data_IF_671064837182
#
_entry.id   IF_671064837182
#
_cell.length_a   1.000
_cell.length_b   1.000
_cell.length_c   1.000
_cell.angle_alpha   90.00
_cell.angle_beta   90.00
_cell.angle_gamma   90.00
#
_symmetry.space_group_name_H-M   'P 1'
#
loop_
_entity.id
_entity.type
_entity.pdbx_description
1 polymer ?
#
# COMPACT_ATOMS: atom_id res chain seq x y z
N UNK A 1 -60.12 -31.47 11.13
CA UNK A 1 -60.07 -30.69 11.04
C UNK A 1 -59.09 -30.43 11.88
N UNK A 2 -57.30 -30.46 11.61
CA UNK A 2 -56.37 -30.80 12.30
C UNK A 2 -55.31 -29.37 11.82
N UNK A 3 -55.19 -28.43 13.40
CA UNK A 3 -54.64 -27.49 12.97
C UNK A 3 -53.05 -27.66 13.37
N UNK A 4 -52.26 -27.68 12.16
CA UNK A 4 -50.80 -27.99 12.44
C UNK A 4 -50.12 -26.15 13.08
N UNK A 5 -49.95 -25.95 14.05
CA UNK A 5 -49.24 -24.89 14.77
C UNK A 5 -47.68 -25.00 13.90
N UNK A 6 -47.08 -24.13 13.25
CA UNK A 6 -45.83 -23.70 13.10
C UNK A 6 -44.99 -23.11 14.24
N UNK A 7 -44.25 -23.71 15.22
CA UNK A 7 -43.67 -22.94 15.81
C UNK A 7 -42.80 -22.31 15.10
N UNK A 8 -43.14 -20.72 14.96
CA UNK A 8 -41.79 -19.99 14.39
C UNK A 8 -40.72 -19.55 15.57
N UNK A 9 -39.57 -20.12 15.34
CA UNK A 9 -38.13 -19.71 16.26
C UNK A 9 -38.30 -18.85 16.02
N UNK A 10 -37.70 -17.71 17.15
CA UNK A 10 -37.54 -16.50 17.54
C UNK A 10 -36.01 -16.77 17.41
N UNK A 11 -35.02 -16.61 16.18
CA UNK A 11 -33.95 -16.08 16.44
C UNK A 11 -33.12 -15.22 17.43
N UNK A 12 -32.79 -16.03 17.99
CA UNK A 12 -31.87 -14.88 19.07
C UNK A 12 -31.28 -13.60 18.17
N UNK A 13 -31.36 -12.29 19.05
CA UNK A 13 -30.68 -11.31 18.75
C UNK A 13 -29.32 -10.81 18.90
N UNK A 14 -29.04 -12.16 19.66
CA UNK A 14 -27.38 -12.34 20.53
C UNK A 14 -26.76 -13.38 19.90
N UNK A 15 -26.55 -13.29 18.90
CA UNK A 15 -25.88 -14.58 17.75
C UNK A 15 -24.46 -14.22 17.64
N UNK A 16 -23.45 -13.97 18.45
CA UNK A 16 -22.12 -13.49 18.04
C UNK A 16 -22.01 -14.00 16.19
N UNK A 17 -22.27 -13.30 15.53
CA UNK A 17 -21.61 -12.78 14.44
C UNK A 17 -19.89 -12.83 14.70
N UNK A 18 -19.88 -13.07 14.40
CA UNK A 18 -17.93 -12.93 14.41
C UNK A 18 -17.27 -12.06 14.18
N UNK A 19 -16.88 -10.82 14.68
CA UNK A 19 -16.32 -9.51 14.17
C UNK A 19 -15.71 -10.16 12.66
N UNK A 20 -16.19 -9.45 11.55
CA UNK A 20 -15.53 -9.84 10.71
C UNK A 20 -14.28 -9.01 10.45
N UNK A 21 -14.64 -7.88 10.66
CA UNK A 21 -13.31 -6.77 10.19
C UNK A 21 -11.99 -7.34 11.25
N UNK A 22 -11.55 -8.18 11.85
CA UNK A 22 -10.38 -8.85 12.55
C UNK A 22 -9.88 -9.71 11.62
N UNK A 23 -11.11 -10.48 10.81
CA UNK A 23 -10.76 -11.52 9.84
C UNK A 23 -9.84 -11.01 8.74
N UNK A 24 -10.73 -9.79 8.24
CA UNK A 24 -10.68 -9.18 7.06
C UNK A 24 -9.16 -9.01 7.78
N UNK A 25 -8.80 -7.99 8.55
CA UNK A 25 -7.23 -7.50 8.80
C UNK A 25 -6.43 -8.64 8.55
N UNK A 26 -6.70 -9.95 9.50
CA UNK A 26 -5.46 -10.84 9.49
C UNK A 26 -5.32 -11.53 8.25
N UNK A 27 -6.35 -11.77 7.73
CA UNK A 27 -6.50 -12.54 6.29
C UNK A 27 -5.70 -11.29 5.24
N UNK A 28 -6.25 -9.77 4.87
CA UNK A 28 -5.14 -8.82 4.51
C UNK A 28 -3.55 -9.20 4.60
N UNK A 29 -3.43 -9.19 6.52
CA UNK A 29 -1.87 -9.07 6.47
C UNK A 29 -1.23 -10.55 6.09
N UNK A 30 -2.09 -11.58 6.23
CA UNK A 30 -0.69 -12.42 5.55
C UNK A 30 -0.98 -12.77 4.02
N UNK A 31 -1.99 -12.41 3.36
CA UNK A 31 -1.93 -12.37 1.57
C UNK A 31 -0.58 -11.44 1.54
N UNK A 32 -0.39 -10.02 2.49
CA UNK A 32 0.79 -9.24 1.74
C UNK A 32 1.93 -9.51 2.22
N UNK A 33 2.25 -10.28 3.03
CA UNK A 33 3.52 -11.06 3.92
C UNK A 33 3.79 -11.91 2.46
N UNK A 34 2.80 -12.81 1.66
CA UNK A 34 3.18 -14.00 0.77
C UNK A 34 3.42 -13.32 -0.71
N UNK A 35 3.19 -11.66 -0.89
CA UNK A 35 3.70 -11.35 -2.17
C UNK A 35 5.05 -11.21 -2.35
N UNK A 36 5.88 -11.45 -3.34
CA UNK A 36 7.22 -11.32 -3.97
C UNK A 36 7.12 -10.48 -4.97
N UNK A 37 8.24 -9.34 -4.54
CA UNK A 37 8.67 -8.65 -5.24
C UNK A 37 9.41 -8.61 -6.17
N UNK A 38 9.75 -8.50 -7.34
CA UNK A 38 11.03 -8.62 -8.04
C UNK A 38 12.06 -7.98 -7.84
N UNK A 39 13.16 -8.42 -8.22
CA UNK A 39 14.15 -7.94 -8.04
C UNK A 39 14.45 -6.23 -8.59
N UNK A 40 14.33 -6.03 -9.85
CA UNK A 40 14.17 -4.85 -10.59
C UNK A 40 12.75 -4.71 -10.66
N UNK A 41 12.35 -3.28 -11.30
CA UNK A 41 11.36 -2.79 -11.44
C UNK A 41 11.90 -1.42 -12.15
N UNK A 42 11.16 -1.22 -13.21
CA UNK A 42 10.99 0.23 -14.17
C UNK A 42 9.57 0.91 -14.20
N UNK A 43 9.86 1.93 -13.69
CA UNK A 43 8.90 2.88 -13.90
C UNK A 43 8.81 4.23 -14.47
N UNK A 44 7.38 4.37 -15.14
CA UNK A 44 7.85 5.70 -15.79
C UNK A 44 7.15 6.69 -14.86
N UNK A 45 7.52 8.02 -14.83
CA UNK A 45 7.06 9.54 -13.94
C UNK A 45 6.54 10.26 -14.66
N UNK A 46 5.60 10.96 -15.05
CA UNK A 46 5.07 11.87 -15.38
C UNK A 46 4.78 13.16 -13.90
N UNK A 47 5.36 14.40 -14.53
CA UNK A 47 5.34 15.28 -13.46
C UNK A 47 4.61 16.82 -14.27
N UNK A 48 3.60 16.95 -13.51
CA UNK A 48 2.59 18.04 -14.09
C UNK A 48 2.15 18.92 -12.98
N UNK A 49 2.59 20.57 -13.44
CA UNK A 49 2.19 22.05 -12.87
C UNK A 49 0.56 21.94 -13.27
N UNK A 50 0.37 22.13 -11.33
CA UNK A 50 -1.46 22.08 -12.29
C UNK A 50 -1.69 23.26 -12.79
N UNK A 51 -0.52 24.51 -12.64
CA UNK A 51 -1.25 25.92 -13.16
C UNK A 51 -0.16 26.00 -14.72
N UNK A 52 -0.18 24.82 -15.44
CA UNK A 52 0.85 25.37 -16.68
C UNK A 52 0.48 23.57 -17.29
N UNK A 53 0.41 23.51 -18.32
CA UNK A 53 -0.03 22.24 -18.77
C UNK A 53 1.06 22.17 -19.83
N UNK A 54 2.18 22.79 -19.94
CA UNK A 54 3.30 22.93 -20.66
C UNK A 54 4.55 22.64 -20.03
N UNK A 55 4.71 22.27 -18.88
CA UNK A 55 5.78 21.57 -17.84
C UNK A 55 5.74 20.26 -18.09
N UNK A 56 4.89 19.49 -18.76
CA UNK A 56 5.20 17.90 -18.84
C UNK A 56 6.70 17.62 -18.90
N UNK A 57 6.36 16.41 -17.65
CA UNK A 57 8.32 16.11 -17.41
C UNK A 57 8.11 14.73 -17.40
N UNK A 58 8.78 13.48 -18.37
CA UNK A 58 8.56 12.36 -17.86
C UNK A 58 10.29 11.76 -17.96
N UNK A 59 10.03 10.99 -16.66
CA UNK A 59 11.13 9.94 -15.76
C UNK A 59 11.12 8.68 -16.04
N UNK A 60 12.15 7.97 -16.82
CA UNK A 60 11.95 6.26 -16.70
C UNK A 60 13.83 6.10 -16.05
N UNK A 61 12.92 5.44 -14.55
CA UNK A 61 14.24 4.86 -13.59
C UNK A 61 13.76 3.58 -13.59
N UNK A 62 14.56 2.68 -13.15
CA UNK A 62 15.16 1.37 -12.72
C UNK A 62 15.70 1.22 -11.73
N UNK A 63 14.46 0.34 -10.60
CA UNK A 63 15.37 0.58 -9.34
C UNK A 63 15.75 -0.80 -8.96
N UNK A 64 16.67 -1.16 -8.61
CA UNK A 64 17.21 -2.51 -8.08
C UNK A 64 17.37 -2.35 -6.21
N UNK A 65 16.62 -3.80 -6.31
CA UNK A 65 15.90 -3.95 -4.70
C UNK A 65 17.15 -4.01 -3.83
N UNK A 66 18.07 -5.39 -4.80
CA UNK A 66 19.41 -5.85 -4.32
C UNK A 66 20.19 -5.36 -3.06
N UNK A 67 20.82 -5.74 -2.29
CA UNK A 67 21.42 -4.67 -1.15
C UNK A 67 23.21 -4.72 -1.71
N UNK A 68 23.60 -3.44 -2.05
CA UNK A 68 22.63 -2.23 -1.79
C UNK A 68 21.85 -2.02 -2.69
N UNK A 69 20.45 -1.59 -2.35
CA UNK A 69 19.46 -0.88 -3.25
C UNK A 69 19.97 -0.15 -4.03
N UNK A 70 19.69 0.42 -5.10
CA UNK A 70 19.89 1.42 -6.08
C UNK A 70 19.34 1.79 -7.26
N UNK A 71 19.10 2.79 -7.82
CA UNK A 71 18.07 3.46 -8.65
C UNK A 71 19.34 3.94 -10.18
N UNK A 72 18.84 3.99 -11.31
CA UNK A 72 19.07 4.30 -12.44
C UNK A 72 18.31 5.29 -13.40
N UNK A 73 18.80 5.82 -13.67
CA UNK A 73 17.24 7.17 -14.64
C UNK A 73 18.33 6.43 -15.99
N UNK A 74 17.17 5.79 -16.66
CA UNK A 74 17.50 5.60 -17.92
C UNK A 74 17.21 6.90 -19.07
N UNK A 75 16.06 6.92 -19.17
CA UNK A 75 16.07 8.26 -19.60
C UNK A 75 14.88 9.47 -19.06
N UNK A 76 15.37 10.81 -19.36
CA UNK A 76 14.57 12.22 -19.04
C UNK A 76 14.32 13.53 -20.18
N UNK A 77 12.96 13.66 -20.29
CA UNK A 77 12.73 14.22 -20.93
C UNK A 77 11.90 15.59 -20.09
N UNK A 78 11.98 17.13 -19.96
CA UNK A 78 11.25 18.19 -19.32
C UNK A 78 12.29 18.74 -18.18
N UNK A 79 11.99 18.81 -17.57
CA UNK A 79 12.50 20.24 -16.30
C UNK A 79 13.37 19.47 -15.60
N UNK A 80 14.47 19.74 -14.94
CA UNK A 80 15.28 19.89 -13.69
C UNK A 80 14.79 19.48 -12.90
N UNK A 81 14.05 20.66 -12.29
CA UNK A 81 12.92 20.45 -11.47
C UNK A 81 12.41 19.36 -11.12
N UNK A 82 11.32 18.63 -12.57
CA UNK A 82 10.90 17.46 -12.06
C UNK A 82 12.21 16.34 -12.23
N UNK A 83 13.00 16.18 -12.68
CA UNK A 83 13.69 15.37 -12.08
C UNK A 83 14.05 15.46 -10.55
N UNK A 84 14.49 16.28 -10.02
CA UNK A 84 14.73 16.53 -8.73
C UNK A 84 13.52 15.69 -7.93
N UNK A 85 12.88 16.07 -8.36
CA UNK A 85 11.13 15.84 -7.49
C UNK A 85 11.79 14.10 -7.73
N UNK A 86 11.21 13.51 -8.72
CA UNK A 86 11.49 12.06 -8.85
C UNK A 86 12.80 11.90 -8.21
N UNK A 87 14.08 12.37 -8.32
CA UNK A 87 14.83 11.32 -7.54
C UNK A 87 14.86 11.45 -5.77
N UNK A 88 14.01 12.62 -5.23
CA UNK A 88 13.84 12.67 -4.11
C UNK A 88 13.03 11.43 -3.69
N UNK A 89 12.02 11.08 -4.76
CA UNK A 89 10.92 9.75 -4.57
C UNK A 89 11.70 8.68 -4.53
N UNK A 90 12.89 8.24 -5.32
CA UNK A 90 13.44 7.24 -5.63
C UNK A 90 14.29 6.75 -4.61
N UNK A 91 14.72 7.68 -4.16
CA UNK A 91 15.72 7.93 -2.53
C UNK A 91 14.58 7.24 -1.69
N UNK A 92 13.72 8.06 -1.63
CA UNK A 92 12.88 7.87 -0.05
C UNK A 92 12.12 6.33 -0.44
N UNK A 93 11.85 5.57 -1.40
CA UNK A 93 11.41 4.27 -1.62
C UNK A 93 12.46 3.22 -1.52
N UNK A 94 14.19 3.73 -1.69
CA UNK A 94 14.92 2.56 -1.37
C UNK A 94 15.12 3.07 -0.20
N UNK A 95 15.06 3.77 0.52
CA UNK A 95 15.52 4.25 2.06
C UNK A 95 14.20 3.17 2.44
N UNK A 96 13.01 3.02 2.41
CA UNK A 96 12.31 2.36 3.00
C UNK A 96 12.54 0.70 2.71
N UNK A 97 13.00 0.74 1.77
CA UNK A 97 13.15 -0.90 0.77
C UNK A 97 14.38 -1.51 1.83
N UNK A 98 15.08 -0.86 2.25
CA UNK A 98 16.63 -1.37 2.59
C UNK A 98 16.58 -1.68 4.18
N UNK A 99 14.98 -1.16 5.00
CA UNK A 99 15.07 -1.40 6.14
C UNK A 99 14.10 -1.99 6.57
N UNK A 100 13.92 -3.56 7.06
CA UNK A 100 13.11 -4.15 7.63
C UNK A 100 12.17 -3.14 9.09
N UNK A 101 12.87 -2.68 9.80
CA UNK A 101 12.17 -1.62 10.37
C UNK A 101 11.26 -0.81 9.26
N UNK A 102 11.77 0.06 8.57
CA UNK A 102 11.10 1.09 7.84
C UNK A 102 10.02 0.76 6.77
N UNK A 103 9.93 -0.71 6.37
CA UNK A 103 9.22 -1.67 5.64
C UNK A 103 7.91 -1.87 6.96
N UNK A 104 8.25 -1.99 7.95
CA UNK A 104 6.87 -3.11 8.96
C UNK A 104 6.77 -1.29 9.23
N UNK A 105 7.23 -0.11 9.83
CA UNK A 105 6.71 1.09 10.15
C UNK A 105 5.53 1.83 8.91
N UNK A 106 5.97 1.75 7.90
CA UNK A 106 5.24 1.53 6.78
C UNK A 106 3.75 0.50 6.05
N UNK A 107 4.14 -0.62 6.53
CA UNK A 107 2.85 -1.45 6.51
C UNK A 107 1.62 -1.49 6.93
N UNK A 108 0.20 -1.85 6.26
CA UNK A 108 -0.85 -1.49 6.64
C UNK A 108 -1.11 -2.78 7.37
N UNK A 109 -1.00 -2.53 8.31
CA UNK A 109 -1.21 -3.65 9.84
C UNK A 109 -1.79 -2.94 10.83
N UNK A 110 -2.33 -4.20 11.75
CA UNK A 110 -2.52 -3.58 13.17
C UNK A 110 -2.06 -2.78 14.11
N UNK A 111 -0.88 -2.99 13.88
CA UNK A 111 0.31 -2.61 14.89
C UNK A 111 0.56 -0.83 14.33
N UNK A 112 0.40 -0.28 13.11
CA UNK A 112 0.33 1.12 12.47
C UNK A 112 -0.94 1.73 12.43
N UNK A 113 -2.17 0.94 12.20
CA UNK A 113 -3.59 1.48 12.06
C UNK A 113 -4.69 0.81 12.93
N UNK A 114 -5.49 1.66 13.18
CA UNK A 114 -6.83 1.29 13.82
C UNK A 114 -7.47 1.10 12.13
N UNK A 115 -8.60 0.22 12.21
CA UNK A 115 -9.46 0.41 11.11
C UNK A 115 -10.73 0.43 11.24
N UNK A 116 -11.79 0.55 10.19
CA UNK A 116 -13.20 0.13 10.47
C UNK A 116 -13.87 0.15 9.19
N UNK A 117 -14.37 -1.05 9.64
CA UNK A 117 -15.14 -1.54 8.07
C UNK A 117 -16.02 -0.54 7.40
N UNK A 118 -16.29 -0.20 6.15
CA UNK A 118 -16.84 0.85 6.01
C UNK A 118 -18.19 0.42 4.82
N UNK A 119 -17.97 -0.56 4.24
CA UNK A 119 -18.73 -2.02 3.01
C UNK A 119 -18.19 -2.22 2.21
N UNK A 120 -18.70 -2.30 1.14
CA UNK A 120 -18.12 -2.97 -0.03
C UNK A 120 -18.08 -2.48 -1.37
N UNK A 121 -17.24 -2.25 -2.79
CA UNK A 121 -17.28 -1.41 -3.59
C UNK A 121 -16.50 -3.17 -4.54
N UNK A 122 -16.76 -2.71 -5.83
CA UNK A 122 -16.20 -3.05 -6.91
C UNK A 122 -14.89 -2.28 -7.58
N UNK A 123 -13.75 -2.94 -7.61
CA UNK A 123 -12.68 -2.57 -8.34
C UNK A 123 -12.15 -3.18 -9.34
N UNK A 124 -12.58 -2.77 -10.92
CA UNK A 124 -12.19 -3.56 -12.27
C UNK A 124 -12.72 -4.99 -11.97
N UNK A 125 -14.28 -5.03 -11.84
CA UNK A 125 -14.54 -6.57 -11.75
C UNK A 125 -14.52 -6.89 -10.62
N UNK A 126 -13.70 -6.42 -9.58
CA UNK A 126 -13.36 -7.61 -8.41
C UNK A 126 -14.22 -6.75 -6.78
N UNK A 127 -14.91 -7.59 -6.34
CA UNK A 127 -15.46 -7.20 -4.93
C UNK A 127 -14.41 -7.36 -4.04
N UNK A 128 -14.71 -5.98 -3.81
CA UNK A 128 -13.54 -5.71 -2.26
C UNK A 128 -14.32 -4.89 -1.27
N UNK A 129 -13.85 -5.41 0.20
CA UNK A 129 -13.82 -4.60 1.25
C UNK A 129 -13.43 -2.98 1.64
N UNK A 130 -14.22 -2.26 1.76
CA UNK A 130 -13.43 -1.20 1.80
C UNK A 130 -13.13 -0.65 3.33
N UNK A 131 -11.73 -0.32 4.06
CA UNK A 131 -11.74 -0.35 5.00
C UNK A 131 -10.91 1.05 5.69
N UNK A 132 -11.49 2.15 6.47
CA UNK A 132 -10.69 3.22 7.00
C UNK A 132 -9.48 2.74 7.69
N UNK A 133 -8.74 3.49 6.98
CA UNK A 133 -6.92 3.28 7.76
C UNK A 133 -7.27 4.83 8.44
N UNK A 134 -6.66 4.55 10.11
CA UNK A 134 -6.63 5.61 11.23
C UNK A 134 -5.54 5.00 11.81
N UNK A 135 -4.20 5.98 11.21
CA UNK A 135 -3.03 5.86 11.91
C UNK A 135 -2.85 6.18 13.49
N UNK A 136 -2.03 5.02 14.14
CA UNK A 136 -1.65 5.12 15.43
C UNK A 136 -0.80 6.09 15.55
N UNK A 137 0.03 6.78 14.59
CA UNK A 137 0.77 7.59 15.18
C UNK A 137 1.30 9.02 13.46
N UNK A 138 1.77 10.00 13.94
CA UNK A 138 2.03 10.92 12.68
C UNK A 138 3.22 10.63 12.03
N UNK A 139 3.34 9.75 11.06
CA UNK A 139 4.76 9.26 10.46
C UNK A 139 3.84 9.74 9.09
N UNK A 140 5.40 10.04 7.72
CA UNK A 140 5.09 10.30 6.93
C UNK A 140 5.05 9.24 5.86
N UNK A 141 5.09 7.84 5.96
CA UNK A 141 5.23 6.41 5.72
C UNK A 141 3.72 5.86 5.54
N UNK A 142 2.91 6.94 6.68
CA UNK A 142 1.50 6.34 6.92
C UNK A 142 0.37 7.50 6.19
N UNK A 143 -0.91 6.64 5.90
CA UNK A 143 -1.67 6.81 5.26
C UNK A 143 -3.15 7.57 5.93
N UNK A 144 -3.79 8.25 5.92
CA UNK A 144 -5.01 8.56 6.87
C UNK A 144 -5.91 8.73 5.13
N UNK A 145 -6.66 7.50 5.12
CA UNK A 145 -8.23 7.13 3.97
C UNK A 145 -9.01 5.69 3.55
N UNK A 146 -8.40 5.38 3.06
CA UNK A 146 -9.14 4.05 2.68
C UNK A 146 -8.04 2.71 2.24
N UNK A 147 -8.51 1.68 1.94
CA UNK A 147 -7.98 0.43 1.73
C UNK A 147 -8.76 -0.55 0.90
N UNK A 148 -9.20 -0.45 -0.19
CA UNK A 148 -9.55 -1.55 -0.79
C UNK A 148 -9.03 -3.26 -0.79
N UNK A 149 -9.68 -3.89 -0.14
CA UNK A 149 -8.84 -5.17 -0.03
C UNK A 149 -9.95 -6.58 -0.71
N UNK A 150 -8.96 -7.15 -1.65
CA UNK A 150 -10.28 -8.13 -2.28
C UNK A 150 -10.47 -8.77 -1.68
N UNK A 151 -12.20 -9.39 -2.06
CA UNK A 151 -12.98 -10.31 -0.99
C UNK A 151 -12.27 -11.74 -1.39
N UNK A 152 -11.65 -12.02 -2.07
CA UNK A 152 -11.44 -13.44 -2.48
C UNK A 152 -10.08 -13.80 -2.05
N UNK A 153 -8.92 -13.24 -2.51
CA UNK A 153 -7.52 -13.10 -2.54
C UNK A 153 -7.20 -12.24 -0.53
N UNK A 154 -7.64 -11.06 -0.48
CA UNK A 154 -7.43 -10.66 0.54
C UNK A 154 -6.19 -9.41 0.37
N UNK A 155 -5.79 -9.68 -1.15
CA UNK A 155 -5.14 -9.03 -1.44
C UNK A 155 -5.66 -7.40 -1.70
N UNK A 156 -4.68 -6.16 -1.56
CA UNK A 156 -4.91 -4.49 -1.41
C UNK A 156 -4.80 -4.80 -2.77
N UNK A 157 -5.87 -3.78 -3.59
CA UNK A 157 -6.49 -3.41 -5.12
C UNK A 157 -5.64 -2.00 -5.05
N UNK A 158 -6.65 -1.24 -4.00
CA UNK A 158 -6.11 0.69 -3.90
C UNK A 158 -5.74 0.50 -2.56
N UNK A 159 -5.26 2.04 -2.11
CA UNK A 159 -5.29 2.54 -1.14
C UNK A 159 -5.18 4.31 -1.78
N UNK A 160 -6.01 5.10 -0.99
CA UNK A 160 -6.75 6.26 -1.36
C UNK A 160 -6.63 7.29 -0.02
N UNK A 161 -5.79 8.26 0.11
CA UNK A 161 -6.03 9.31 1.20
C UNK A 161 -4.82 9.89 1.37
N UNK A 162 -4.68 10.72 2.24
CA UNK A 162 -3.61 11.72 2.63
C UNK A 162 -2.50 11.11 3.72
N UNK A 163 -1.09 11.76 3.27
CA UNK A 163 -0.12 10.89 4.18
C UNK A 163 -0.15 11.60 5.41
N UNK A 164 0.08 10.90 6.16
CA UNK A 164 -0.44 10.94 8.18
C UNK A 164 0.39 12.27 8.53
N UNK A 165 1.69 12.34 7.85
CA UNK A 165 2.58 13.88 8.05
C UNK A 165 3.35 14.01 7.20
N UNK A 166 4.10 15.60 6.57
CA UNK A 166 4.63 15.86 5.85
C UNK A 166 5.68 15.03 5.61
N UNK A 167 5.96 14.63 4.31
CA UNK A 167 7.48 14.07 4.06
C UNK A 167 8.54 14.20 4.04
N UNK A 168 8.36 16.62 4.07
CA UNK A 168 10.16 17.11 4.00
C UNK A 168 9.43 17.94 4.20
N UNK A 169 10.01 19.11 4.81
CA UNK A 169 9.91 20.62 5.26
C UNK A 169 9.38 21.36 3.86
N UNK A 170 10.14 20.59 2.39
CA UNK A 170 9.17 21.31 1.25
C UNK A 170 7.67 21.03 0.74
N UNK A 171 7.45 19.98 1.23
CA UNK A 171 6.12 19.31 0.90
C UNK A 171 4.93 19.64 1.96
N UNK A 172 3.94 20.56 1.89
CA UNK A 172 3.05 20.76 3.43
C UNK A 172 2.36 19.28 3.18
N UNK A 173 1.35 19.42 2.18
CA UNK A 173 0.77 18.08 1.96
C UNK A 173 0.53 17.19 0.75
N UNK A 174 0.17 15.48 0.39
CA UNK A 174 -0.04 15.15 -0.45
C UNK A 174 -0.66 14.02 0.08
N UNK A 175 -1.78 14.20 -1.46
CA UNK A 175 -2.92 13.13 -1.47
C UNK A 175 -2.47 12.02 -2.16
N UNK A 176 -2.41 10.19 -1.89
CA UNK A 176 -2.06 9.77 -2.88
C UNK A 176 -3.41 8.78 -2.95
N UNK A 177 -3.09 8.19 -4.45
CA UNK A 177 -4.04 7.05 -5.04
C UNK A 177 -3.17 5.58 -5.39
N UNK A 178 -2.91 4.53 -4.71
CA UNK A 178 -2.27 3.88 -5.33
C UNK A 178 -2.96 2.46 -6.11
N UNK A 179 -2.32 1.65 -6.63
CA UNK A 179 -3.12 0.87 -7.46
C UNK A 179 -2.26 -0.57 -7.67
N UNK A 180 -3.11 -1.86 -7.16
CA UNK A 180 -1.88 -2.66 -7.34
C UNK A 180 -3.05 -3.63 -7.98
N UNK A 181 -2.01 -4.23 -8.87
CA UNK A 181 -2.70 -5.18 -9.66
C UNK A 181 -1.79 -6.47 -9.87
N UNK A 182 -2.08 -7.64 -10.93
CA UNK A 182 -1.39 -8.49 -11.26
C UNK A 182 -0.71 -8.08 -12.72
N UNK A 183 0.56 -8.28 -12.83
CA UNK A 183 1.73 -7.53 -13.65
C UNK A 183 2.20 -8.67 -14.62
N UNK A 184 1.98 -9.32 -15.37
CA UNK A 184 2.67 -10.45 -15.57
C UNK A 184 3.42 -11.30 -15.04
N UNK A 185 2.17 -11.97 -14.31
CA UNK A 185 2.10 -12.95 -12.82
C UNK A 185 2.71 -12.56 -11.46
N UNK A 186 2.77 -11.30 -11.29
CA UNK A 186 3.53 -11.02 -10.06
C UNK A 186 2.27 -9.76 -9.70
N UNK A 187 2.13 -9.54 -8.18
CA UNK A 187 0.88 -8.83 -7.50
C UNK A 187 2.02 -7.78 -7.23
N UNK A 188 2.08 -6.77 -7.99
CA UNK A 188 2.94 -5.39 -7.94
C UNK A 188 1.62 -4.20 -7.47
N UNK A 189 2.53 -2.98 -7.02
CA UNK A 189 2.10 -1.66 -6.90
C UNK A 189 2.01 -1.11 -8.68
N UNK A 190 1.27 -0.86 -9.64
CA UNK A 190 1.20 -1.23 -10.84
C UNK A 190 1.58 0.75 -11.33
N UNK A 191 0.68 1.43 -10.58
CA UNK A 191 0.85 2.68 -10.93
C UNK A 191 0.17 3.23 -8.97
N UNK A 192 0.81 4.47 -9.18
CA UNK A 192 0.54 5.68 -8.25
C UNK A 192 0.35 7.01 -8.79
N UNK A 193 -0.52 8.08 -7.91
CA UNK A 193 -0.97 9.23 -8.03
C UNK A 193 -0.89 10.37 -6.82
N UNK A 194 0.53 11.07 -7.10
CA UNK A 194 0.45 12.19 -5.68
C UNK A 194 -0.29 13.45 -6.27
N UNK A 195 -0.84 14.12 -5.40
CA UNK A 195 -1.70 15.46 -5.47
C UNK A 195 -0.76 16.07 -4.51
N UNK A 196 0.67 17.06 -4.25
CA UNK A 196 1.53 17.75 -3.35
C UNK A 196 1.33 19.14 -3.47
N UNK A 197 1.34 20.05 -2.54
CA UNK A 197 1.58 21.23 -2.43
C UNK A 197 2.73 21.45 -1.60
N UNK A 198 3.54 21.75 -2.73
CA UNK A 198 5.14 21.88 -2.54
C UNK A 198 5.45 23.44 -2.37
N UNK A 199 5.88 23.93 -0.99
CA UNK A 199 6.54 25.10 -1.06
C UNK A 199 7.45 25.44 -2.32
N UNK A 200 6.92 27.01 -2.25
CA UNK A 200 8.10 27.31 -3.99
C UNK A 200 7.29 26.99 -5.29
N UNK A 201 6.66 25.63 -5.38
CA UNK A 201 6.28 25.31 -6.66
C UNK A 201 4.77 25.21 -6.44
N UNK A 202 4.37 25.40 -5.61
CA UNK A 202 2.41 24.93 -5.89
C UNK A 202 2.16 24.02 -5.60
N UNK A 203 1.13 23.57 -6.26
CA UNK A 203 0.21 22.67 -6.31
C UNK A 203 1.41 21.71 -7.49
N UNK A 204 1.72 20.28 -7.33
CA UNK A 204 2.32 19.56 -8.46
C UNK A 204 1.60 18.29 -8.30
N UNK A 205 1.54 17.39 -9.82
CA UNK A 205 0.71 16.40 -9.81
C UNK A 205 2.11 15.22 -10.31
N UNK A 206 2.14 14.32 -9.55
CA UNK A 206 3.34 13.15 -9.64
C UNK A 206 2.29 11.89 -10.01
N UNK A 207 2.49 11.14 -11.25
CA UNK A 207 1.95 9.79 -11.99
C UNK A 207 3.17 8.79 -11.79
N UNK A 208 3.15 7.49 -11.43
CA UNK A 208 4.42 6.84 -11.71
C UNK A 208 3.33 5.70 -12.43
N UNK A 209 4.08 4.79 -13.10
CA UNK A 209 3.60 3.75 -13.94
C UNK A 209 4.55 2.17 -13.69
N UNK A 210 4.16 1.44 -13.64
CA UNK A 210 5.20 0.46 -13.83
C UNK A 210 4.80 -0.26 -15.25
N UNK A 211 5.94 -0.05 -16.23
CA UNK A 211 6.48 -0.44 -17.61
C UNK A 211 7.35 -1.92 -17.72
N UNK A 212 8.19 -2.10 -16.85
CA UNK A 212 8.67 -3.47 -16.90
C UNK A 212 9.32 -3.58 -15.44
N UNK A 213 9.82 -5.10 -15.29
CA UNK A 213 10.14 -5.53 -14.16
C UNK A 213 11.18 -7.09 -14.47
N UNK A 214 12.32 -6.88 -14.07
CA UNK A 214 13.53 -8.00 -14.03
C UNK A 214 13.74 -9.14 -13.07
N UNK A 215 14.53 -10.06 -13.19
CA UNK A 215 15.05 -10.71 -11.94
C UNK A 215 14.08 -11.28 -11.39
N UNK A 216 14.65 -12.50 -11.24
CA UNK A 216 14.11 -13.24 -9.81
C UNK A 216 13.08 -12.94 -8.74
N UNK A 217 12.40 -13.67 -8.40
CA UNK A 217 11.23 -12.21 -7.41
C UNK A 217 12.15 -12.63 -6.15
N UNK A 218 12.74 -11.82 -5.34
CA UNK A 218 13.11 -11.43 -3.84
C UNK A 218 12.23 -12.45 -2.94
N UNK A 219 12.47 -13.24 -2.21
CA UNK A 219 11.35 -13.42 -1.12
C UNK A 219 11.22 -12.41 -0.45
N UNK A 220 9.83 -12.23 0.27
CA UNK A 220 9.65 -11.41 1.25
C UNK A 220 10.34 -11.54 2.70
N UNK A 221 11.37 -10.79 2.96
CA UNK A 221 12.42 -10.96 4.34
C UNK A 221 10.95 -11.83 5.47
N UNK A 222 11.56 -12.88 5.82
CA UNK A 222 10.31 -13.52 7.07
C UNK A 222 10.11 -12.28 7.59
N UNK A 223 8.73 -11.88 8.28
CA UNK A 223 8.68 -11.15 9.29
C UNK A 223 9.19 -11.88 10.46
N UNK A 224 9.45 -12.27 11.22
CA UNK A 224 9.96 -12.90 12.44
C UNK A 224 8.70 -13.10 13.03
N UNK A 225 7.99 -14.18 12.69
CA UNK A 225 7.51 -14.98 13.98
C UNK A 225 7.93 -15.21 15.17
N UNK A 226 7.63 -14.26 16.19
CA UNK A 226 7.97 -14.77 17.63
C UNK A 226 7.46 -15.78 17.81
N UNK A 227 8.50 -17.24 17.81
CA UNK A 227 8.70 -18.54 17.94
C UNK A 227 8.33 -18.34 19.52
N UNK A 228 6.91 -18.55 19.93
CA UNK A 228 6.93 -19.24 21.63
C UNK A 228 7.01 -20.40 21.49
N UNK A 229 8.24 -20.43 21.20
CA UNK A 229 9.47 -22.37 21.41
C UNK A 229 9.15 -22.14 23.54
N UNK A 230 7.75 -23.44 23.46
CA UNK A 230 7.44 -23.91 24.82
C UNK A 230 8.64 -24.33 25.64
N UNK A 231 9.45 -23.61 26.30
CA UNK A 231 10.54 -23.93 27.69
C UNK A 231 9.55 -25.13 28.18
N UNK A 232 9.36 -26.36 27.75
CA UNK A 232 9.45 -27.36 28.47
C UNK A 232 10.39 -27.80 29.63
N UNK A 233 10.35 -27.36 30.67
CA UNK A 233 11.80 -27.72 32.09
C UNK A 233 11.09 -29.34 32.12
N UNK A 234 12.34 -29.61 31.95
CA UNK A 234 12.47 -31.41 32.73
C UNK A 234 12.41 -31.01 33.80
N UNK A 235 11.74 -31.47 34.66
CA UNK A 235 11.68 -31.95 36.44
C UNK A 235 12.72 -33.42 36.27
N UNK A 236 13.86 -33.19 37.50
CA UNK A 236 13.78 -34.48 38.23
C UNK A 236 14.81 -33.25 39.32
#
# INVERSE_FOLDING_TARGET
MLISGVLAHAADPNGDEPDLLPQIVRSMESAQSDVHLPRQVVREYHINTTKNISTDSEVIAQMDFASPAKYVIQKRYGSLKAEFVVKNVLQHELEISASNERLQAAAITHQNYDFRLLGGESIDGHSCYVLQLIPKRGQPELIRGRVWVDQQTFLIRRIDGDLAKSPSWWVKAAHVDIRFADFRGLWLQTSWQALADVRCFGAQQLTSQVIDYAGAPIAAKPTVRASLASRRNPVQ
#
